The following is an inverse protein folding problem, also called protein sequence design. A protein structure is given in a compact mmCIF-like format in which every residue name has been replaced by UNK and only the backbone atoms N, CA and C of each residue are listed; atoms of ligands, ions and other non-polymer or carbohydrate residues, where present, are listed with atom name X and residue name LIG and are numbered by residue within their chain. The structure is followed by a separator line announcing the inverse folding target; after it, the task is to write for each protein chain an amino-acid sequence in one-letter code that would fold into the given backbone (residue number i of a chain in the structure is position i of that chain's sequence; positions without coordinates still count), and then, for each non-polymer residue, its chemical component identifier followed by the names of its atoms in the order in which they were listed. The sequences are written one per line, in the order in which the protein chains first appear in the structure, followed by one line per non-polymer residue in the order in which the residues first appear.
data_IF_697178569745
#
_entry.id   IF_697178569745
#
_cell.length_a   1.000
_cell.length_b   1.000
_cell.length_c   1.000
_cell.angle_alpha   90.00
_cell.angle_beta   90.00
_cell.angle_gamma   90.00
#
_symmetry.space_group_name_H-M   'P 1'
#
loop_
_entity.id
_entity.type
_entity.pdbx_description
1 polymer ?
#
# COMPACT_ATOMS: atom_id res chain seq x y z
N UNK A 1 -23.68 -5.98 12.74
CA UNK A 1 -23.01 -7.61 12.81
C UNK A 1 -23.93 -8.52 13.84
N UNK A 2 -24.02 -9.34 13.05
CA UNK A 2 -24.82 -10.34 14.86
C UNK A 2 -23.24 -11.16 14.72
N UNK A 3 -23.71 -11.11 16.11
CA UNK A 3 -22.58 -12.05 17.12
C UNK A 3 -21.93 -13.43 16.42
N UNK A 4 -21.80 -14.08 15.28
CA UNK A 4 -21.54 -14.89 14.78
C UNK A 4 -21.07 -14.41 13.08
N UNK A 5 -20.77 -13.73 12.61
CA UNK A 5 -19.97 -13.55 11.26
C UNK A 5 -18.64 -13.37 11.93
N UNK A 6 -17.39 -14.16 11.07
CA UNK A 6 -16.46 -14.64 11.34
C UNK A 6 -15.65 -13.33 10.56
N UNK A 7 -15.15 -12.61 10.72
CA UNK A 7 -14.54 -11.45 10.49
C UNK A 7 -13.50 -11.60 9.50
N UNK A 8 -12.58 -13.10 9.77
CA UNK A 8 -11.66 -13.38 9.01
C UNK A 8 -11.97 -14.61 8.49
N UNK A 9 -13.23 -14.78 8.24
CA UNK A 9 -13.81 -15.84 6.90
C UNK A 9 -13.06 -15.41 6.22
N UNK A 10 -12.46 -16.85 4.67
CA UNK A 10 -11.72 -16.58 3.93
C UNK A 10 -12.42 -17.34 2.75
N UNK A 11 -12.78 -16.57 1.29
CA UNK A 11 -12.74 -16.96 -0.13
C UNK A 11 -12.15 -18.42 -0.26
N UNK A 12 -12.79 -18.44 -1.64
CA UNK A 12 -11.61 -19.42 -2.01
C UNK A 12 -10.17 -18.91 -2.64
N UNK A 13 -9.95 -18.19 -2.14
CA UNK A 13 -8.49 -17.38 -2.89
C UNK A 13 -7.37 -16.82 -1.41
N UNK A 14 -8.47 -17.33 -0.49
CA UNK A 14 -7.98 -16.82 0.77
C UNK A 14 -8.24 -14.88 1.36
N UNK A 15 -8.91 -14.75 0.57
CA UNK A 15 -9.26 -13.52 0.64
C UNK A 15 -10.30 -12.76 1.90
N UNK A 16 -10.01 -12.35 3.24
CA UNK A 16 -10.78 -11.91 4.13
C UNK A 16 -11.76 -10.54 3.46
N UNK A 17 -12.85 -10.48 4.07
CA UNK A 17 -14.18 -9.44 3.63
C UNK A 17 -12.82 -8.17 4.06
N UNK A 18 -12.12 -7.73 4.77
CA UNK A 18 -11.32 -6.80 4.39
C UNK A 18 -10.62 -6.18 3.13
N UNK A 19 -10.00 -7.11 3.03
CA UNK A 19 -9.03 -7.34 1.62
C UNK A 19 -10.45 -6.80 0.21
N UNK A 20 -11.50 -7.63 0.08
CA UNK A 20 -12.57 -6.66 -1.09
C UNK A 20 -13.15 -5.56 -0.61
N UNK A 21 -13.31 -5.48 0.44
CA UNK A 21 -13.47 -3.79 1.06
C UNK A 21 -12.71 -3.07 0.32
N UNK A 22 -11.20 -3.02 0.86
CA UNK A 22 -10.09 -2.05 0.34
C UNK A 22 -10.05 -2.55 -0.86
N UNK A 23 -10.06 -3.38 -1.44
CA UNK A 23 -9.69 -3.07 -2.82
C UNK A 23 -11.17 -2.61 -3.78
N UNK A 24 -11.79 -3.15 -2.97
CA UNK A 24 -12.90 -1.23 -3.74
C UNK A 24 -13.02 -0.26 -3.04
N UNK A 25 -12.24 0.02 -2.43
CA UNK A 25 -12.17 1.49 -1.60
C UNK A 25 -13.40 1.98 -0.36
N UNK A 26 -14.28 0.81 -0.17
CA UNK A 26 -15.54 0.54 0.67
C UNK A 26 -14.70 1.63 2.34
N UNK A 27 -14.34 2.63 2.65
CA UNK A 27 -13.64 3.22 3.90
C UNK A 27 -14.51 2.58 5.01
N UNK A 28 -15.70 3.23 4.84
CA UNK A 28 -16.82 3.02 5.72
C UNK A 28 -17.43 1.02 6.14
N UNK A 29 -16.93 0.53 4.94
CA UNK A 29 -17.16 -0.92 5.25
C UNK A 29 -15.89 -1.59 5.92
N UNK A 30 -14.76 -0.82 5.28
CA UNK A 30 -13.37 -0.93 5.93
C UNK A 30 -13.38 -0.71 7.57
N UNK A 31 -13.83 0.41 7.70
CA UNK A 31 -13.77 0.91 9.57
C UNK A 31 -14.27 -0.28 10.19
N UNK A 32 -15.94 -0.19 9.68
CA UNK A 32 -16.90 -1.45 10.28
C UNK A 32 -16.37 -2.84 10.77
N UNK A 33 -15.13 -3.17 9.59
CA UNK A 33 -14.66 -4.32 9.86
C UNK A 33 -13.41 -4.52 10.89
N UNK A 34 -12.51 -3.52 10.62
CA UNK A 34 -11.68 -2.75 11.56
C UNK A 34 -11.87 -2.75 12.97
N UNK A 35 -12.86 -2.26 13.35
CA UNK A 35 -13.41 -2.11 14.28
C UNK A 35 -13.98 -3.43 15.12
N UNK A 36 -14.19 -4.71 14.46
CA UNK A 36 -15.07 -6.02 14.14
C UNK A 36 -14.05 -6.86 14.39
N UNK A 37 -12.25 -6.48 14.81
CA UNK A 37 -11.02 -6.97 14.92
C UNK A 37 -10.81 -7.67 13.77
N UNK A 38 -10.90 -7.30 12.65
CA UNK A 38 -10.35 -7.53 11.40
C UNK A 38 -8.68 -7.45 11.26
N UNK A 39 -7.77 -8.02 10.89
CA UNK A 39 -6.38 -7.69 11.04
C UNK A 39 -6.06 -6.71 10.19
N UNK A 40 -5.87 -5.65 10.25
CA UNK A 40 -5.36 -4.16 8.98
C UNK A 40 -4.06 -4.80 8.19
N UNK A 41 -3.10 -5.73 8.92
CA UNK A 41 -2.40 -6.74 8.13
C UNK A 41 -2.09 -7.68 7.20
N UNK A 42 -3.75 -8.47 7.46
CA UNK A 42 -3.64 -10.07 6.88
C UNK A 42 -3.99 -9.65 5.53
N UNK A 43 -2.76 -11.09 5.27
CA UNK A 43 -2.48 -11.05 4.01
C UNK A 43 -3.74 -12.10 2.91
N UNK A 44 -3.99 -11.72 2.02
CA UNK A 44 -4.32 -12.34 1.02
C UNK A 44 -3.55 -13.71 0.71
N UNK A 45 -4.31 -15.12 0.23
CA UNK A 45 -3.42 -16.26 -0.11
C UNK A 45 -2.21 -15.88 -1.01
N UNK A 46 -2.16 -15.75 -1.78
CA UNK A 46 -1.52 -15.37 -2.86
C UNK A 46 -0.36 -14.98 -2.39
N UNK A 47 -0.44 -14.11 -1.46
CA UNK A 47 0.59 -13.08 -0.60
C UNK A 47 1.07 -12.03 -0.91
N UNK A 48 -0.17 -11.34 -2.16
CA UNK A 48 0.89 -10.35 -3.04
C UNK A 48 -0.52 -9.08 -2.76
N UNK A 49 -1.12 -9.00 -1.70
CA UNK A 49 -1.73 -7.85 -0.63
C UNK A 49 -1.83 -7.60 0.60
N UNK A 50 -1.42 -6.54 1.10
CA UNK A 50 -2.20 -6.47 2.33
C UNK A 50 -3.38 -4.96 1.99
N UNK A 51 -4.43 -4.82 2.80
CA UNK A 51 -5.22 -3.60 2.45
C UNK A 51 -4.25 -2.51 2.16
N UNK A 52 -3.46 -2.37 2.74
CA UNK A 52 -2.42 -1.23 2.53
C UNK A 52 -1.94 -0.94 0.84
N UNK A 53 -1.53 -2.31 0.92
CA UNK A 53 -0.74 -2.30 -0.61
C UNK A 53 -2.02 -2.23 -1.76
N UNK A 54 -3.38 -3.25 -1.41
CA UNK A 54 -4.33 -2.31 -2.54
C UNK A 54 -5.17 -1.33 -2.72
N UNK A 55 -4.80 -0.60 -1.31
CA UNK A 55 -5.58 0.64 -0.99
C UNK A 55 -4.68 1.97 -1.99
N UNK A 56 -3.53 1.24 -1.98
CA UNK A 56 -2.16 2.22 -2.43
C UNK A 56 -2.39 1.87 -3.92
N UNK A 57 -2.47 0.91 -4.37
CA UNK A 57 -2.66 0.17 -6.03
C UNK A 57 -3.53 1.11 -6.85
N UNK A 58 -4.98 1.23 -6.11
CA UNK A 58 -6.23 1.55 -6.37
C UNK A 58 -6.09 3.37 -6.19
N UNK A 59 -4.95 3.66 -5.51
CA UNK A 59 -5.06 5.38 -5.04
C UNK A 59 -5.89 6.02 -4.65
N UNK A 60 -6.70 5.51 -3.43
CA UNK A 60 -7.73 5.35 -2.77
C UNK A 60 -6.82 6.20 -1.43
N UNK A 61 -6.54 7.40 -1.56
CA UNK A 61 -6.26 8.24 -0.45
C UNK A 61 -6.53 8.10 0.61
N UNK A 62 -8.16 8.48 1.15
CA UNK A 62 -8.67 8.67 2.61
C UNK A 62 -8.34 7.15 2.81
N UNK A 63 -8.70 6.21 2.14
CA UNK A 63 -8.33 4.71 2.69
C UNK A 63 -7.12 4.57 2.89
N UNK A 64 -6.02 4.93 2.57
CA UNK A 64 -4.42 4.70 3.03
C UNK A 64 -4.62 5.26 4.39
N UNK A 65 -5.06 7.27 4.26
CA UNK A 65 -4.81 7.75 5.61
C UNK A 65 -5.18 7.07 6.91
N UNK A 66 -6.24 5.72 6.45
CA UNK A 66 -7.22 5.47 7.66
C UNK A 66 -6.36 4.33 7.75
N UNK A 67 -5.55 3.52 7.19
CA UNK A 67 -4.98 2.15 7.04
C UNK A 67 -3.95 2.84 8.00
N UNK A 68 -3.05 3.85 7.70
CA UNK A 68 -2.28 3.63 8.33
C UNK A 68 -2.03 4.43 9.74
N UNK A 69 -3.40 4.81 9.87
CA UNK A 69 -3.97 5.55 11.39
C UNK A 69 -3.98 4.42 12.09
N UNK A 70 -4.44 2.98 11.66
CA UNK A 70 -4.54 2.38 12.18
C UNK A 70 -3.28 1.39 11.98
N UNK A 71 -2.57 1.65 11.85
CA UNK A 71 -1.47 0.93 12.23
C UNK A 71 -0.83 -0.17 11.18
N UNK A 72 -1.48 -0.22 10.21
CA UNK A 72 -0.98 -0.60 8.69
C UNK A 72 0.50 -0.24 8.45
N UNK A 73 1.19 -1.81 8.34
CA UNK A 73 2.69 -1.93 7.98
C UNK A 73 3.06 -0.96 6.92
N UNK A 74 3.79 -0.02 6.66
CA UNK A 74 4.28 0.64 5.76
C UNK A 74 5.37 0.17 4.98
N UNK A 75 5.72 -0.89 5.53
CA UNK A 75 6.86 -1.64 4.88
C UNK A 75 6.53 -2.83 4.09
N UNK A 76 5.16 -3.27 4.31
CA UNK A 76 4.51 -4.85 3.69
C UNK A 76 4.94 -4.53 2.65
N UNK A 77 4.86 -5.42 1.85
CA UNK A 77 6.19 -6.13 0.65
C UNK A 77 5.65 -7.13 -0.35
N UNK A 78 4.88 -7.13 -1.46
CA UNK A 78 4.38 -8.04 -2.36
C UNK A 78 4.80 -8.89 -2.92
N UNK A 79 4.78 -9.80 -3.30
CA UNK A 79 5.66 -10.88 -3.69
C UNK A 79 7.22 -10.36 -5.23
N UNK A 80 6.80 -9.21 -5.68
CA UNK A 80 8.00 -8.69 -6.37
C UNK A 80 8.45 -7.90 -5.23
N UNK A 81 8.64 -8.13 -4.40
CA UNK A 81 9.18 -6.85 -3.06
C UNK A 81 9.13 -5.67 -3.08
N UNK A 82 7.88 -5.32 -3.76
CA UNK A 82 7.32 -3.81 -3.75
C UNK A 82 6.35 -3.34 -3.02
N UNK A 83 7.11 -2.20 -1.97
CA UNK A 83 6.17 -2.14 -0.77
C UNK A 83 5.01 -0.65 -1.17
N UNK A 84 4.23 0.06 -0.23
CA UNK A 84 3.96 0.87 -0.47
C UNK A 84 4.04 2.23 -1.44
N UNK A 85 5.50 2.58 -1.05
CA UNK A 85 5.90 3.61 -2.04
C UNK A 85 6.94 3.32 -3.38
N UNK A 86 7.15 1.68 -3.29
CA UNK A 86 7.29 1.48 -4.99
C UNK A 86 5.49 1.81 -5.43
N UNK A 87 4.75 1.29 -5.33
CA UNK A 87 3.28 1.03 -5.69
C UNK A 87 2.88 2.39 -6.36
N UNK A 88 3.09 3.72 -4.92
CA UNK A 88 2.87 4.90 -5.18
C UNK A 88 3.28 5.43 -6.57
N UNK A 89 4.75 5.30 -6.77
CA UNK A 89 5.54 5.84 -7.57
C UNK A 89 4.86 4.79 -8.83
N UNK A 90 4.92 3.93 -8.95
CA UNK A 90 4.72 3.05 -10.21
C UNK A 90 3.44 3.70 -10.36
N UNK A 91 2.46 4.28 -10.18
CA UNK A 91 0.91 4.62 -10.40
C UNK A 91 0.67 6.40 -10.70
N UNK A 92 2.00 7.09 -10.27
CA UNK A 92 2.07 8.52 -9.70
C UNK A 92 0.83 8.94 -8.52
N UNK A 93 0.82 8.56 -8.05
CA UNK A 93 0.20 8.61 -6.72
C UNK A 93 0.71 9.72 -5.18
N UNK A 94 1.40 11.07 -6.14
CA UNK A 94 1.67 11.99 -5.26
C UNK A 94 1.50 11.89 -4.07
N UNK A 95 0.39 12.30 -3.89
CA UNK A 95 -0.21 12.29 -2.36
C UNK A 95 -0.61 11.56 -1.52
N UNK A 96 -0.46 9.96 -2.27
CA UNK A 96 -0.04 8.83 -1.31
C UNK A 96 1.12 8.58 -1.06
N UNK A 97 1.96 8.85 -1.74
CA UNK A 97 3.72 9.04 -1.51
C UNK A 97 3.74 9.83 -0.40
N UNK A 98 3.41 11.57 -0.72
CA UNK A 98 3.11 11.96 0.23
C UNK A 98 3.02 11.36 1.93
N UNK A 99 2.15 10.98 2.18
CA UNK A 99 1.13 10.03 3.58
C UNK A 99 2.46 9.30 4.02
N UNK A 100 2.85 8.23 2.86
CA UNK A 100 3.59 7.50 3.40
C UNK A 100 4.83 7.19 3.76
N UNK A 101 5.33 8.53 3.54
CA UNK A 101 6.69 8.98 3.67
C UNK A 101 6.32 9.83 5.11
N UNK A 102 5.46 10.39 5.14
CA UNK A 102 5.29 10.52 7.03
C UNK A 102 4.93 9.75 7.62
N UNK A 103 4.46 8.85 7.06
CA UNK A 103 4.33 7.16 7.78
C UNK A 103 5.81 6.63 8.30
N UNK A 104 6.79 7.09 7.37
CA UNK A 104 7.87 6.63 7.53
C UNK A 104 7.95 5.60 6.67
N UNK A 105 7.90 5.36 5.72
CA UNK A 105 8.12 4.85 4.30
C UNK A 105 9.47 5.08 3.72
N UNK A 106 10.40 3.95 3.43
CA UNK A 106 11.70 4.08 2.90
C UNK A 106 12.18 4.76 1.92
N UNK A 107 12.65 5.99 1.45
CA UNK A 107 12.81 6.38 0.04
C UNK A 107 13.61 6.15 -1.04
N UNK A 108 14.68 4.94 -0.05
CA UNK A 108 15.27 4.23 -0.89
C UNK A 108 15.02 2.97 -0.54
N UNK A 109 13.97 2.31 -0.40
CA UNK A 109 13.33 0.73 -0.67
C UNK A 109 13.99 0.55 -2.40
N UNK A 110 14.05 -0.99 -1.95
CA UNK A 110 14.58 -1.82 -3.07
C UNK A 110 13.73 -2.74 -3.61
N UNK A 111 13.26 -3.22 -4.56
CA UNK A 111 12.01 -4.52 -5.17
C UNK A 111 13.14 -5.48 -5.19
N UNK A 112 12.44 -6.58 -5.48
CA UNK A 112 13.31 -7.64 -5.76
C UNK A 112 13.60 -8.01 -6.90
N UNK A 113 12.50 -7.65 -7.92
CA UNK A 113 12.14 -7.79 -9.22
C UNK A 113 12.99 -6.24 -10.25
N UNK A 114 14.67 -6.78 -9.89
CA UNK A 114 15.39 -6.21 -10.45
C UNK A 114 15.91 -4.55 -9.56
N UNK A 115 15.79 -4.44 -8.65
CA UNK A 115 16.24 -3.24 -7.77
C UNK A 115 15.57 -2.09 -7.75
N UNK A 116 14.57 -2.18 -8.34
CA UNK A 116 13.80 -0.69 -8.55
C UNK A 116 13.99 -0.01 -7.08
N UNK A 117 14.04 1.24 -7.31
CA UNK A 117 13.90 2.01 -6.27
C UNK A 117 12.36 3.04 -6.54
N UNK A 118 11.21 3.24 -5.53
CA UNK A 118 10.94 4.58 -5.67
C UNK A 118 11.01 5.58 -7.23
N UNK A 119 12.29 6.15 -6.81
CA UNK A 119 12.82 7.10 -7.93
C UNK A 119 12.55 6.32 -9.19
N UNK A 120 13.65 5.28 -9.51
CA UNK A 120 13.05 4.58 -10.65
C UNK A 120 11.38 4.26 -11.12
N UNK A 121 11.00 3.94 -10.32
CA UNK A 121 9.44 4.06 -10.72
C UNK A 121 8.89 5.06 -11.13
N UNK A 122 8.92 6.06 -10.52
CA UNK A 122 8.28 7.71 -10.71
C UNK A 122 8.82 8.51 -12.60
N UNK A 123 10.14 7.77 -12.58
CA UNK A 123 10.99 8.49 -13.45
C UNK A 123 10.21 7.78 -15.09
N UNK A 124 10.57 6.15 -14.64
CA UNK A 124 10.44 5.46 -15.74
C UNK A 124 8.75 5.36 -16.35
N UNK A 125 7.87 6.25 -15.49
CA UNK A 125 6.27 6.12 -15.76
C UNK A 125 6.34 7.88 -16.49
N UNK A 126 7.52 8.42 -15.67
CA UNK A 126 7.09 9.99 -16.60
C UNK A 126 6.06 10.86 -15.37
N UNK A 127 6.44 10.30 -14.66
CA UNK A 127 5.45 11.32 -12.91
C UNK A 127 6.56 12.06 -12.54
N UNK A 128 6.30 12.96 -13.19
CA UNK A 128 7.61 14.59 -12.81
C UNK A 128 6.72 14.69 -11.58
N UNK A 129 5.63 15.07 -11.42
CA UNK A 129 5.43 15.55 -9.72
C UNK A 129 5.69 14.66 -8.71
N UNK A 130 6.33 13.49 -8.98
CA UNK A 130 6.34 12.61 -7.86
C UNK A 130 7.73 12.23 -7.92
N UNK A 131 8.44 12.80 -9.27
CA UNK A 131 10.00 12.58 -9.22
C UNK A 131 10.43 13.58 -8.52
N UNK A 132 10.12 14.84 -8.58
CA UNK A 132 10.13 16.02 -8.12
C UNK A 132 9.98 15.84 -6.49
N UNK A 133 9.12 15.77 -5.86
CA UNK A 133 8.97 15.01 -4.52
C UNK A 133 9.79 14.05 -3.75
N UNK A 134 10.29 12.84 -4.65
CA UNK A 134 11.46 11.99 -4.37
C UNK A 134 12.48 12.77 -3.99
N UNK A 135 13.11 13.70 -5.24
CA UNK A 135 14.31 14.76 -4.79
C UNK A 135 14.48 15.38 -3.62
N UNK A 136 13.92 16.21 -3.64
CA UNK A 136 13.13 16.96 -2.65
C UNK A 136 13.49 15.93 -1.09
N UNK A 137 12.77 14.92 -1.39
CA UNK A 137 12.66 14.37 -0.18
C UNK A 137 14.42 13.53 0.05
N UNK A 138 15.28 13.88 -0.73
CA UNK A 138 17.00 13.23 -0.59
C UNK A 138 16.18 11.93 -1.52
N UNK A 139 15.91 11.52 -2.62
CA UNK A 139 16.30 9.85 -3.23
C UNK A 139 17.55 10.46 -3.86
N UNK A 140 18.40 9.09 -3.68
CA UNK A 140 19.57 9.33 -4.76
C UNK A 140 19.27 9.10 -5.93
N UNK A 141 19.54 10.02 -6.98
CA UNK A 141 19.20 10.21 -8.09
C UNK A 141 20.29 9.16 -9.55
N UNK A 142 21.12 8.68 -8.76
CA UNK A 142 22.39 7.65 -9.13
C UNK A 142 22.39 6.24 -8.26
N UNK A 143 21.19 5.75 -8.08
CA UNK A 143 20.80 4.92 -7.43
C UNK A 143 20.81 3.83 -8.93
N UNK A 144 21.21 2.29 -8.40
CA UNK A 144 21.45 1.63 -9.57
C UNK A 144 20.32 0.84 -9.68
N UNK A 145 19.41 0.17 -10.63
CA UNK A 145 18.60 -0.77 -10.15
C UNK A 145 19.27 -2.28 -10.65
#
# INVERSE_FOLDING_TARGET
LDRHADVHARDKNGMEPLHAAAGNGHIDVVGLLVEAGADVNSRCADGDGTPLLVAVLFGYLELVRFLLNRHADVHARNNNGRDPLHLAAWNGHREIAHLLVEAGADIHCRSTDGGWTPLHAAAEFGHLDLVRFLVERHADVHARS
#
